data_IF_497586968233
#
_entry.id   IF_497586968233
#
_cell.length_a   1.000
_cell.length_b   1.000
_cell.length_c   1.000
_cell.angle_alpha   90.00
_cell.angle_beta   90.00
_cell.angle_gamma   90.00
#
_symmetry.space_group_name_H-M   'P 1'
#
loop_
_entity.id
_entity.type
_entity.pdbx_description
1 polymer ?
#
# COMPACT_ATOMS: atom_id res chain seq x y z
N UNK A 1 8.63 17.53 -19.71
CA UNK A 1 7.56 17.14 -19.77
C UNK A 1 7.61 16.33 -18.43
N UNK A 2 7.41 16.45 -17.31
CA UNK A 2 7.91 15.63 -16.07
C UNK A 2 6.40 14.64 -16.03
N UNK A 3 7.35 13.65 -15.59
CA UNK A 3 6.63 11.97 -15.51
C UNK A 3 5.77 12.10 -13.70
N UNK A 4 4.52 11.70 -14.24
CA UNK A 4 4.10 11.18 -12.88
C UNK A 4 4.51 10.06 -12.87
N UNK A 5 5.05 10.21 -11.86
CA UNK A 5 5.13 8.94 -10.20
C UNK A 5 3.85 9.03 -9.87
N UNK A 6 2.89 7.63 -10.34
CA UNK A 6 2.25 7.75 -9.47
C UNK A 6 2.16 6.29 -9.10
N UNK A 7 1.92 6.46 -7.52
CA UNK A 7 2.38 5.66 -6.25
C UNK A 7 1.83 4.01 -7.02
N UNK A 8 2.95 3.11 -7.36
CA UNK A 8 2.74 1.97 -7.76
C UNK A 8 2.36 1.65 -6.82
N UNK A 9 1.79 0.11 -6.24
CA UNK A 9 1.44 -1.15 -5.59
C UNK A 9 2.38 -1.56 -5.66
N UNK A 10 3.60 -1.74 -5.17
CA UNK A 10 4.63 -2.79 -4.88
C UNK A 10 4.27 -3.94 -4.53
N UNK A 11 4.00 -4.78 -5.15
CA UNK A 11 4.38 -6.54 -5.05
C UNK A 11 5.82 -6.44 -5.47
N UNK A 12 6.27 -6.88 -3.91
CA UNK A 12 8.06 -6.91 -3.63
C UNK A 12 8.09 -8.97 -4.29
N UNK A 13 8.29 -9.11 -6.02
CA UNK A 13 8.66 -10.41 -6.57
C UNK A 13 10.32 -10.35 -6.20
N UNK A 14 11.04 -10.58 -5.37
CA UNK A 14 11.96 -10.58 -5.40
C UNK A 14 12.37 -12.61 -5.31
N UNK A 15 12.73 -12.25 -6.78
CA UNK A 15 13.84 -13.46 -7.04
C UNK A 15 15.30 -13.31 -6.34
N UNK A 16 15.68 -13.45 -5.37
CA UNK A 16 17.08 -13.59 -4.88
C UNK A 16 17.89 -14.91 -4.76
N UNK A 17 18.55 -15.06 -5.97
CA UNK A 17 19.73 -15.78 -6.26
C UNK A 17 20.95 -15.40 -5.41
N UNK A 18 21.18 -16.75 -4.60
CA UNK A 18 22.86 -16.45 -3.51
C UNK A 18 23.97 -16.96 -4.27
N UNK A 19 24.81 -15.98 -3.64
CA UNK A 19 26.03 -15.41 -3.37
C UNK A 19 26.86 -16.30 -3.42
N UNK A 20 28.14 -15.85 -4.17
CA UNK A 20 29.72 -16.40 -4.53
C UNK A 20 30.65 -15.47 -4.70
N UNK A 21 31.42 -15.29 -4.07
CA UNK A 21 32.72 -13.68 -4.09
C UNK A 21 33.41 -14.07 -5.56
N UNK A 22 34.08 -12.71 -6.05
CA UNK A 22 34.22 -12.32 -7.24
C UNK A 22 35.70 -13.02 -8.08
N UNK A 23 35.27 -13.44 -9.26
CA UNK A 23 36.71 -13.73 -10.22
C UNK A 23 35.74 -13.34 -11.29
N UNK A 24 36.36 -12.23 -12.33
CA UNK A 24 36.57 -11.85 -13.39
C UNK A 24 35.08 -11.79 -14.16
N UNK A 25 33.88 -11.27 -14.03
CA UNK A 25 32.98 -11.48 -14.64
C UNK A 25 33.13 -10.41 -16.36
N UNK A 26 33.25 -10.78 -16.75
CA UNK A 26 33.04 -9.99 -18.77
C UNK A 26 31.93 -9.30 -18.80
N UNK A 27 31.57 -8.48 -19.21
CA UNK A 27 30.34 -7.22 -19.45
C UNK A 27 29.12 -8.38 -19.08
N UNK A 28 28.36 -8.13 -18.68
CA UNK A 28 27.19 -9.28 -18.47
C UNK A 28 25.97 -8.19 -19.74
N UNK A 29 25.79 -8.55 -20.75
CA UNK A 29 25.42 -8.39 -21.81
C UNK A 29 23.89 -8.19 -20.75
N UNK A 30 23.28 -7.26 -21.21
CA UNK A 30 21.85 -7.08 -20.30
C UNK A 30 20.88 -8.32 -20.93
N UNK A 31 20.47 -9.19 -20.24
CA UNK A 31 19.63 -10.81 -20.19
C UNK A 31 18.18 -9.61 -20.84
N UNK A 32 17.81 -10.10 -21.83
CA UNK A 32 16.64 -9.97 -22.29
C UNK A 32 15.29 -10.46 -21.15
N UNK A 33 14.22 -9.29 -21.17
CA UNK A 33 12.96 -9.69 -19.93
C UNK A 33 12.82 -10.90 -20.61
N UNK A 34 12.13 -12.23 -19.49
CA UNK A 34 11.22 -13.14 -19.81
C UNK A 34 10.21 -12.75 -20.60
N UNK A 35 9.49 -13.46 -21.33
CA UNK A 35 7.62 -13.22 -21.81
C UNK A 35 6.90 -12.69 -20.45
N UNK A 36 7.04 -13.20 -19.10
CA UNK A 36 6.45 -12.73 -18.35
C UNK A 36 6.86 -11.80 -17.83
N UNK A 37 8.08 -11.26 -17.80
CA UNK A 37 8.39 -10.03 -17.33
C UNK A 37 8.04 -8.66 -18.25
N UNK A 38 8.27 -8.90 -19.40
CA UNK A 38 7.51 -8.38 -20.50
C UNK A 38 6.05 -7.76 -20.45
N UNK A 39 5.37 -8.79 -19.96
CA UNK A 39 3.91 -8.94 -19.51
C UNK A 39 3.59 -7.79 -18.20
N UNK A 40 4.34 -8.23 -17.52
CA UNK A 40 4.52 -7.33 -15.87
C UNK A 40 4.39 -5.97 -16.11
N UNK A 41 5.60 -5.53 -16.25
CA UNK A 41 6.04 -4.48 -16.96
C UNK A 41 4.95 -3.30 -17.57
N UNK A 42 4.37 -4.15 -18.71
CA UNK A 42 3.37 -3.39 -19.83
C UNK A 42 1.98 -3.50 -18.75
N UNK A 43 2.07 -4.06 -18.18
CA UNK A 43 0.95 -4.58 -17.26
C UNK A 43 0.99 -3.19 -16.18
N UNK A 44 1.71 -3.26 -15.57
CA UNK A 44 1.99 -2.47 -14.79
C UNK A 44 2.56 -0.42 -14.97
N UNK A 45 2.95 -0.31 -16.41
CA UNK A 45 3.15 0.78 -17.35
C UNK A 45 1.55 1.13 -17.67
N UNK A 46 0.51 0.35 -17.71
CA UNK A 46 -0.31 1.05 -18.30
C UNK A 46 -1.71 1.51 -16.89
N UNK A 47 -1.60 0.15 -15.76
CA UNK A 47 -1.54 0.79 -14.57
C UNK A 47 -1.26 1.86 -14.03
N UNK A 48 0.20 2.38 -14.15
CA UNK A 48 0.63 3.86 -14.29
C UNK A 48 0.22 4.92 -14.71
N UNK A 49 -0.81 4.20 -15.61
CA UNK A 49 -0.98 5.33 -16.86
C UNK A 49 -2.25 5.78 -16.49
N UNK A 50 -3.18 4.61 -15.97
CA UNK A 50 -4.62 4.64 -15.25
C UNK A 50 -5.85 4.17 -16.74
N UNK A 51 -4.48 3.44 -17.63
CA UNK A 51 -5.46 2.60 -18.19
C UNK A 51 -6.18 1.01 -17.97
N UNK A 52 -6.90 0.98 -16.76
CA UNK A 52 -7.16 -0.35 -16.52
C UNK A 52 -7.96 -1.26 -17.41
N UNK A 53 -7.90 -0.84 -18.40
CA UNK A 53 -9.02 -1.67 -19.40
C UNK A 53 -7.89 -1.88 -20.55
N UNK A 54 -6.68 -1.51 -20.40
CA UNK A 54 -5.52 -2.15 -21.21
C UNK A 54 -4.81 -2.84 -20.32
N UNK A 55 -4.61 -2.87 -19.05
CA UNK A 55 -3.87 -3.81 -18.35
C UNK A 55 -5.07 -4.91 -18.15
N UNK A 56 -6.07 -4.94 -17.89
CA UNK A 56 -7.11 -6.35 -17.99
C UNK A 56 -6.73 -6.73 -19.64
N UNK A 57 -6.56 -6.01 -20.67
CA UNK A 57 -6.32 -6.36 -21.63
C UNK A 57 -5.05 -7.41 -22.11
N UNK A 58 -3.81 -7.22 -21.33
CA UNK A 58 -2.81 -7.80 -21.34
C UNK A 58 -2.75 -9.26 -20.31
N UNK A 59 -3.34 -8.60 -18.99
CA UNK A 59 -3.89 -9.74 -17.74
C UNK A 59 -4.35 -10.99 -19.08
N UNK A 60 -5.99 -10.82 -19.89
CA UNK A 60 -6.31 -11.84 -20.15
C UNK A 60 -5.54 -12.58 -21.55
N UNK A 61 -4.98 -11.72 -22.13
CA UNK A 61 -3.72 -12.19 -23.02
C UNK A 61 -2.76 -13.24 -22.40
N UNK A 62 -2.15 -12.96 -21.08
CA UNK A 62 -1.16 -13.52 -20.73
C UNK A 62 -1.90 -14.90 -19.84
N UNK A 63 -3.31 -14.92 -19.92
CA UNK A 63 -4.12 -16.27 -19.23
C UNK A 63 -4.10 -16.99 -20.66
N UNK A 64 -5.44 -16.58 -21.70
CA UNK A 64 -4.73 -17.11 -22.59
C UNK A 64 -4.03 -17.64 -23.49
N UNK A 65 -2.67 -17.44 -23.11
CA UNK A 65 -1.24 -17.85 -23.72
C UNK A 65 -0.51 -18.81 -23.10
N UNK A 66 -1.21 -18.83 -21.99
CA UNK A 66 -0.79 -20.11 -20.84
C UNK A 66 0.56 -19.58 -20.21
N UNK A 67 1.21 -18.28 -20.27
CA UNK A 67 1.58 -17.56 -19.30
C UNK A 67 1.43 -17.43 -18.02
N UNK A 68 0.16 -17.26 -17.94
CA UNK A 68 -0.20 -16.80 -16.35
C UNK A 68 -1.53 -18.65 -16.55
N UNK A 69 -0.47 -19.43 -15.42
CA UNK A 69 -1.02 -20.75 -15.41
C UNK A 69 -1.79 -21.09 -13.79
N UNK A 70 -1.88 -20.18 -13.03
CA UNK A 70 -2.35 -20.45 -11.62
C UNK A 70 -1.65 -20.98 -10.95
N UNK A 71 -0.72 -21.24 -10.97
CA UNK A 71 0.63 -21.90 -10.27
C UNK A 71 1.57 -20.90 -9.81
N UNK A 72 1.36 -19.45 -10.27
CA UNK A 72 2.31 -18.38 -9.63
C UNK A 72 1.88 -17.09 -8.73
N UNK A 73 2.52 -17.18 -8.50
CA UNK A 73 2.01 -15.61 -7.09
C UNK A 73 2.05 -14.16 -8.28
N UNK A 74 2.56 -14.38 -8.73
CA UNK A 74 2.31 -13.49 -10.13
C UNK A 74 0.99 -13.21 -10.45
N UNK A 75 0.19 -13.88 -10.89
CA UNK A 75 -1.05 -14.03 -11.50
C UNK A 75 -1.96 -13.22 -10.50
N UNK A 76 -2.61 -13.63 -9.24
CA UNK A 76 -2.94 -13.10 -7.87
C UNK A 76 -2.59 -11.55 -7.76
N UNK A 77 -1.37 -11.48 -8.29
CA UNK A 77 -0.68 -9.55 -7.80
C UNK A 77 -1.15 -9.03 -8.94
N UNK A 78 -1.46 -9.92 -10.55
CA UNK A 78 -2.05 -8.84 -11.22
C UNK A 78 -3.51 -8.83 -11.22
N UNK A 79 -4.00 -9.33 -10.66
CA UNK A 79 -5.59 -9.39 -10.66
C UNK A 79 -5.97 -8.77 -8.92
N UNK A 80 -4.94 -8.85 -8.38
CA UNK A 80 -5.70 -7.67 -7.50
C UNK A 80 -5.19 -6.59 -7.60
N UNK A 81 -3.63 -6.23 -8.45
CA UNK A 81 -3.67 -4.62 -8.77
C UNK A 81 -4.95 -4.26 -9.92
N UNK A 82 -5.24 -5.01 -10.61
CA UNK A 82 -6.14 -4.67 -11.66
C UNK A 82 -7.80 -4.15 -10.73
N UNK A 83 -8.07 -5.18 -9.71
CA UNK A 83 -8.79 -4.69 -8.99
C UNK A 83 -9.23 -3.43 -8.25
N UNK A 84 -8.18 -3.62 -7.48
CA UNK A 84 -7.58 -2.21 -7.17
C UNK A 84 -8.23 -0.73 -7.98
N UNK A 85 -7.38 -0.96 -8.96
CA UNK A 85 -7.06 -0.13 -9.72
C UNK A 85 -8.69 0.38 -10.20
N UNK A 86 -9.56 -0.58 -10.94
CA UNK A 86 -10.65 -0.69 -11.25
C UNK A 86 -11.63 -0.24 -9.89
N UNK A 87 -11.21 -0.65 -8.47
CA UNK A 87 -12.02 0.03 -7.44
C UNK A 87 -11.81 1.96 -7.60
N UNK A 88 -10.42 1.99 -7.41
CA UNK A 88 -10.18 3.67 -7.65
C UNK A 88 -11.05 4.39 -8.99
N UNK A 89 -10.94 3.78 -9.90
CA UNK A 89 -11.67 4.60 -10.84
C UNK A 89 -13.77 4.08 -10.62
N UNK A 90 -14.10 3.51 -9.58
CA UNK A 90 -15.33 3.62 -9.64
C UNK A 90 -16.40 2.49 -10.06
N UNK A 91 -15.22 1.34 -10.82
CA UNK A 91 -15.70 0.05 -11.62
C UNK A 91 -15.67 -0.74 -10.53
N UNK A 92 -16.93 -0.96 -9.71
CA UNK A 92 -16.97 -1.54 -8.46
C UNK A 92 -17.39 -2.82 -9.04
N UNK A 93 -18.44 -3.39 -9.94
CA UNK A 93 -18.61 -4.50 -10.68
C UNK A 93 -17.33 -5.15 -10.95
N UNK A 94 -16.79 -4.44 -12.48
CA UNK A 94 -15.10 -5.02 -12.17
C UNK A 94 -14.11 -5.51 -11.45
N UNK A 95 -13.66 -4.50 -10.48
CA UNK A 95 -13.08 -4.73 -9.23
C UNK A 95 -13.65 -5.73 -8.23
N UNK A 96 -14.46 -6.39 -8.16
CA UNK A 96 -15.74 -7.31 -7.44
C UNK A 96 -15.16 -8.61 -8.18
N UNK A 97 -15.80 -8.39 -9.69
CA UNK A 97 -15.39 -9.76 -11.01
C UNK A 97 -13.59 -10.08 -10.08
N UNK A 98 -12.90 -9.35 -9.96
CA UNK A 98 -11.20 -9.41 -10.23
C UNK A 98 -10.75 -9.99 -9.01
N UNK A 99 -11.32 -9.25 -8.13
CA UNK A 99 -11.02 -10.26 -6.73
C UNK A 99 -11.28 -11.20 -6.10
N UNK A 100 -12.78 -11.48 -6.73
CA UNK A 100 -13.28 -13.10 -6.59
C UNK A 100 -12.65 -13.81 -7.54
N UNK A 101 -12.31 -13.64 -8.67
CA UNK A 101 -11.16 -14.42 -9.37
C UNK A 101 -10.11 -15.15 -8.27
N UNK A 102 -9.80 -14.03 -7.92
CA UNK A 102 -8.29 -14.13 -6.84
C UNK A 102 -8.72 -15.03 -5.52
N UNK A 103 -10.05 -14.88 -4.79
CA UNK A 103 -10.50 -15.92 -4.04
C UNK A 103 -10.86 -17.37 -4.33
N UNK A 104 -11.24 -17.23 -5.48
CA UNK A 104 -11.58 -18.82 -6.10
C UNK A 104 -10.21 -19.57 -6.50
N UNK A 105 -9.52 -18.82 -6.83
CA UNK A 105 -8.23 -19.81 -7.69
C UNK A 105 -7.32 -19.77 -6.70
N UNK A 106 -7.11 -19.11 -5.85
CA UNK A 106 -5.66 -18.93 -4.93
C UNK A 106 -6.07 -18.48 -3.76
N UNK A 107 -7.47 -18.77 -3.21
CA UNK A 107 -8.14 -18.02 -1.60
C UNK A 107 -7.36 -18.88 -0.41
N UNK A 108 -6.76 -20.18 -0.90
CA UNK A 108 -6.02 -20.53 0.72
C UNK A 108 -4.60 -20.71 0.22
N UNK A 109 -4.12 -19.81 -1.08
CA UNK A 109 -2.78 -19.46 -0.79
C UNK A 109 -2.04 -18.32 0.03
N UNK A 110 -1.28 -18.28 0.89
CA UNK A 110 -0.59 -17.28 1.59
C UNK A 110 -0.72 -15.83 0.65
N UNK A 111 -0.85 -14.71 1.41
CA UNK A 111 -0.89 -13.39 0.68
C UNK A 111 0.23 -12.51 0.05
N UNK A 112 1.40 -13.40 0.02
CA UNK A 112 2.44 -12.69 0.13
C UNK A 112 3.92 -13.47 0.68
N UNK A 113 5.09 -13.97 0.66
CA UNK A 113 6.08 -14.96 1.25
C UNK A 113 6.11 -14.63 2.68
N UNK A 114 5.71 -14.24 3.47
CA UNK A 114 6.01 -13.45 4.38
C UNK A 114 4.43 -13.12 5.47
N UNK A 115 3.06 -13.63 4.72
CA UNK A 115 1.97 -13.56 5.35
C UNK A 115 1.54 -14.34 5.84
N UNK A 116 0.90 -13.74 7.05
CA UNK A 116 -0.57 -14.71 8.14
C UNK A 116 -1.39 -14.73 7.64
N UNK A 117 -1.91 -14.55 6.56
CA UNK A 117 -3.11 -14.56 5.91
C UNK A 117 -3.16 -14.51 4.76
N UNK A 118 -4.11 -15.58 4.50
CA UNK A 118 -4.39 -15.86 3.24
C UNK A 118 -5.06 -15.26 1.79
N UNK A 119 -5.18 -14.81 0.94
CA UNK A 119 -5.93 -14.18 -0.38
C UNK A 119 -7.64 -13.86 0.10
N UNK A 120 -7.69 -15.07 0.47
CA UNK A 120 -9.06 -15.20 0.85
C UNK A 120 -9.44 -14.24 2.47
N UNK A 121 -8.73 -14.34 3.50
CA UNK A 121 -8.83 -13.48 4.21
C UNK A 121 -8.99 -12.28 3.87
N UNK A 122 -7.94 -11.68 3.46
CA UNK A 122 -6.98 -10.50 2.76
C UNK A 122 -8.30 -9.49 2.09
N UNK A 123 -8.65 -10.51 1.08
CA UNK A 123 -9.91 -9.70 -0.15
C UNK A 123 -11.32 -10.04 0.53
N UNK A 124 -11.19 -10.85 1.73
CA UNK A 124 -13.07 -10.78 1.69
C UNK A 124 -13.65 -9.09 1.65
N UNK A 125 -13.13 -8.29 3.03
CA UNK A 125 -13.55 -7.58 3.82
C UNK A 125 -13.75 -6.15 2.33
N UNK A 126 -13.12 -6.33 1.72
CA UNK A 126 -13.15 -5.38 0.57
C UNK A 126 -13.95 -5.52 -0.59
N UNK A 127 -14.10 -7.63 -1.09
CA UNK A 127 -15.62 -8.21 -1.67
C UNK A 127 -16.40 -7.62 -1.21
N UNK A 128 -16.57 -7.78 0.42
CA UNK A 128 -17.90 -7.50 1.04
C UNK A 128 -18.85 -6.26 0.50
N UNK A 129 -17.92 -5.17 0.96
CA UNK A 129 -17.90 -3.88 0.41
C UNK A 129 -18.27 -3.78 -0.41
N UNK A 130 -17.61 -3.85 -1.92
CA UNK A 130 -17.88 -4.20 -3.39
C UNK A 130 -19.20 -4.46 -3.58
N UNK A 131 -19.92 -5.86 -3.17
CA UNK A 131 -20.85 -6.34 -2.99
C UNK A 131 -22.48 -5.21 -2.53
N UNK A 132 -21.76 -4.38 -1.27
CA UNK A 132 -22.92 -3.24 -1.24
C UNK A 132 -22.90 -2.26 -1.67
N UNK A 133 -22.12 -2.20 -2.82
CA UNK A 133 -22.42 -0.65 -3.80
C UNK A 133 -21.29 -0.01 -3.33
N UNK A 134 -19.91 -0.32 -2.68
CA UNK A 134 -18.64 0.30 -2.81
C UNK A 134 -18.55 1.97 -2.04
N UNK A 135 -19.74 2.01 -0.78
CA UNK A 135 -19.73 3.54 -0.67
C UNK A 135 -18.62 3.57 0.19
N UNK A 136 -17.75 4.41 0.37
CA UNK A 136 -16.77 5.00 0.91
C UNK A 136 -17.19 5.92 1.91
N UNK A 137 -17.85 5.76 2.94
CA UNK A 137 -18.33 6.31 4.51
C UNK A 137 -17.37 6.81 4.96
N UNK A 138 -16.29 6.75 5.48
CA UNK A 138 -15.02 6.87 5.59
C UNK A 138 -14.75 8.44 5.01
N UNK A 139 -14.55 8.31 3.49
CA UNK A 139 -13.93 9.64 3.15
C UNK A 139 -14.52 10.92 3.43
N UNK A 140 -13.20 11.89 3.63
CA UNK A 140 -13.50 13.19 4.09
C UNK A 140 -13.43 14.03 2.32
N UNK A 141 -14.11 15.52 2.34
CA UNK A 141 -14.06 16.15 1.37
C UNK A 141 -12.16 16.96 1.01
N UNK A 142 -11.16 16.71 2.19
CA UNK A 142 -9.71 17.54 1.96
C UNK A 142 -9.18 16.94 3.37
N UNK A 143 -8.05 16.41 2.70
CA UNK A 143 -6.80 16.24 3.30
C UNK A 143 -6.83 16.95 4.84
N UNK A 144 -7.05 17.96 5.19
CA UNK A 144 -7.03 19.20 6.27
C UNK A 144 -8.11 18.83 7.00
N UNK A 145 -9.27 18.15 6.72
CA UNK A 145 -10.56 17.93 7.68
C UNK A 145 -9.92 16.28 7.84
N UNK A 146 -9.84 15.53 7.18
CA UNK A 146 -9.50 13.88 7.89
C UNK A 146 -8.53 13.82 8.45
N UNK A 147 -7.27 14.93 8.58
CA UNK A 147 -5.99 14.96 9.32
C UNK A 147 -6.04 15.66 10.73
N UNK A 148 -7.50 16.82 10.86
CA UNK A 148 -8.38 17.08 12.27
C UNK A 148 -8.47 16.25 12.75
N UNK A 149 -9.96 15.39 12.24
CA UNK A 149 -9.98 14.55 12.57
C UNK A 149 -9.59 13.19 13.27
N UNK A 150 -8.77 12.88 12.59
CA UNK A 150 -7.21 11.48 13.25
C UNK A 150 -6.96 12.73 14.03
N UNK A 151 -6.35 13.42 14.38
CA UNK A 151 -5.92 14.51 15.11
C UNK A 151 -6.84 14.40 16.53
N UNK A 152 -7.48 15.02 16.31
CA UNK A 152 -8.88 15.24 17.16
C UNK A 152 -9.05 13.71 18.26
N UNK A 153 -9.11 12.58 17.26
CA UNK A 153 -9.47 11.53 18.03
C UNK A 153 -8.01 10.85 18.80
N UNK A 154 -6.65 11.14 18.07
CA UNK A 154 -5.75 10.67 18.72
C UNK A 154 -5.32 11.34 20.24
N UNK A 155 -5.80 12.50 20.22
CA UNK A 155 -6.04 13.68 21.27
C UNK A 155 -5.88 12.71 22.37
N UNK A 156 -7.18 11.97 23.26
CA UNK A 156 -7.94 10.91 23.68
C UNK A 156 -7.71 9.74 23.58
N UNK A 157 -7.35 9.54 22.35
CA UNK A 157 -7.35 8.16 22.39
C UNK A 157 -8.72 7.20 22.10
N UNK A 158 -9.41 7.68 20.76
CA UNK A 158 -10.62 7.75 20.58
C UNK A 158 -10.73 6.45 19.71
N UNK A 159 -10.76 5.64 19.98
CA UNK A 159 -10.42 4.32 19.23
C UNK A 159 -11.82 4.16 18.13
N UNK A 160 -13.11 4.17 18.78
CA UNK A 160 -14.07 4.54 18.03
C UNK A 160 -14.27 4.93 16.69
N UNK A 161 -13.30 6.91 16.99
CA UNK A 161 -13.44 8.09 16.34
C UNK A 161 -12.49 7.35 15.26
N UNK A 162 -11.05 6.83 15.49
CA UNK A 162 -9.97 6.31 14.99
C UNK A 162 -10.72 5.54 13.93
N UNK A 163 -11.84 4.27 14.37
CA UNK A 163 -12.13 3.15 13.56
C UNK A 163 -13.19 4.09 12.87
N UNK A 164 -14.26 4.86 12.71
CA UNK A 164 -14.62 5.58 12.12
C UNK A 164 -13.88 6.20 10.94
N UNK A 165 -12.82 6.26 10.96
CA UNK A 165 -11.76 7.07 9.90
C UNK A 165 -10.92 6.50 8.98
N UNK A 166 -10.60 5.17 9.39
CA UNK A 166 -9.55 4.35 9.06
C UNK A 166 -10.63 3.64 7.88
N UNK A 167 -9.51 3.14 6.47
CA UNK A 167 -10.17 2.43 5.52
C UNK A 167 -10.62 0.92 5.94
N UNK A 168 -11.49 0.29 5.54
CA UNK A 168 -11.85 -1.01 6.06
C UNK A 168 -11.03 -2.08 5.66
N UNK A 169 -9.91 -1.81 4.65
CA UNK A 169 -9.34 -2.85 3.68
C UNK A 169 -8.12 -2.03 2.76
N UNK A 170 -7.29 -2.65 2.92
CA UNK A 170 -5.72 -1.87 2.72
C UNK A 170 -5.01 -1.36 3.20
N UNK A 171 -5.53 -1.98 4.45
CA UNK A 171 -4.56 -1.05 5.69
C UNK A 171 -3.19 -1.43 5.60
N UNK A 172 -2.44 -0.55 6.21
CA UNK A 172 -0.72 -0.51 5.97
C UNK A 172 0.14 -0.62 7.24
N UNK A 173 1.20 -0.63 7.43
CA UNK A 173 2.27 0.06 8.38
C UNK A 173 3.27 -0.36 7.50
N UNK A 174 4.25 0.34 7.69
CA UNK A 174 6.10 0.69 6.67
C UNK A 174 6.86 1.63 7.79
N UNK A 175 8.20 1.34 7.45
CA UNK A 175 9.00 1.84 7.72
C UNK A 175 9.75 3.03 7.09
N UNK A 176 9.20 2.86 5.69
CA UNK A 176 9.54 3.31 4.18
C UNK A 176 8.29 3.29 3.46
N UNK A 177 8.21 4.32 2.60
CA UNK A 177 6.86 3.94 1.55
C UNK A 177 7.51 2.78 0.55
N UNK A 178 8.62 2.40 0.18
CA UNK A 178 9.06 1.32 -0.31
C UNK A 178 8.88 -0.33 0.70
N UNK A 179 8.34 -0.31 2.00
CA UNK A 179 8.35 -1.29 2.84
C UNK A 179 7.23 -0.69 3.74
N UNK A 180 6.06 -1.37 2.76
CA UNK A 180 4.73 -1.35 3.39
C UNK A 180 4.18 -2.47 3.32
N UNK A 181 3.93 -2.88 4.54
CA UNK A 181 3.29 -4.30 4.74
C UNK A 181 2.19 -4.38 5.18
N UNK A 182 1.04 -5.13 4.26
CA UNK A 182 -0.64 -5.02 4.77
C UNK A 182 -0.76 -5.50 6.20
N UNK A 183 -1.80 -5.02 7.05
CA UNK A 183 -2.31 -5.18 8.49
C UNK A 183 -3.34 -5.50 8.47
N UNK A 184 -3.79 -5.96 9.40
CA UNK A 184 -5.19 -5.78 10.04
C UNK A 184 -5.42 -4.66 10.34
N UNK A 185 -6.57 -3.81 10.31
CA UNK A 185 -6.87 -2.72 10.63
C UNK A 185 -6.94 -3.00 12.45
N UNK A 186 -7.37 -3.72 13.23
CA UNK A 186 -7.65 -3.86 14.34
C UNK A 186 -5.86 -3.73 15.02
N UNK A 187 -4.78 -4.63 14.29
CA UNK A 187 -3.49 -4.80 14.55
C UNK A 187 -2.99 -3.29 14.30
N UNK A 188 -3.63 -2.02 13.28
CA UNK A 188 -3.01 -0.88 13.32
C UNK A 188 -3.74 -0.20 14.25
N UNK A 189 -4.71 -0.39 15.06
CA UNK A 189 -5.54 0.79 16.02
C UNK A 189 -4.83 -0.15 17.84
N UNK A 190 -4.46 -0.78 17.54
CA UNK A 190 -4.05 -1.55 18.51
C UNK A 190 -2.52 -1.47 18.72
N UNK A 191 -1.73 -1.18 18.23
CA UNK A 191 -0.61 -0.27 17.78
C UNK A 191 -0.44 0.77 18.30
N UNK A 192 -1.49 1.75 17.45
CA UNK A 192 -1.66 3.11 18.33
C UNK A 192 -2.25 3.31 19.58
N UNK A 193 -2.77 2.60 20.51
CA UNK A 193 -3.34 2.24 21.23
C UNK A 193 -1.74 2.23 22.80
N UNK A 194 -1.15 1.12 22.11
CA UNK A 194 0.14 0.59 22.94
C UNK A 194 1.10 1.46 23.00
N UNK A 195 1.47 2.67 21.92
CA UNK A 195 2.49 2.84 21.77
C UNK A 195 2.35 4.37 22.14
N UNK A 196 1.65 4.87 22.26
CA UNK A 196 1.03 6.15 22.64
C UNK A 196 1.99 6.93 23.94
N UNK A 197 2.84 7.79 23.51
CA UNK A 197 3.35 8.87 24.74
C UNK A 197 2.05 9.24 25.36
N UNK A 198 1.24 9.79 26.17
CA UNK A 198 1.00 10.61 26.88
C UNK A 198 0.19 11.93 26.23
N UNK A 199 0.54 12.77 25.77
CA UNK A 199 0.53 13.89 24.66
C UNK A 199 1.14 13.65 23.52
N UNK A 200 0.31 14.16 22.60
CA UNK A 200 0.95 14.00 20.86
C UNK A 200 0.75 15.30 20.90
N UNK A 201 1.52 15.50 19.56
CA UNK A 201 1.39 16.88 18.75
C UNK A 201 1.86 16.58 17.35
N UNK A 202 1.11 18.13 16.74
CA UNK A 202 1.10 17.82 15.40
C UNK A 202 1.96 18.99 14.76
N UNK A 203 3.19 18.33 13.58
CA UNK A 203 4.44 18.76 13.50
C UNK A 203 4.26 19.48 12.07
N UNK A 204 3.37 19.14 11.41
CA UNK A 204 3.10 19.90 10.12
C UNK A 204 1.75 20.24 9.97
N UNK A 205 1.12 20.81 11.05
CA UNK A 205 -0.47 22.03 11.04
C UNK A 205 -0.39 22.70 9.75
N UNK A 206 0.80 23.48 10.01
CA UNK A 206 0.74 24.78 8.82
C UNK A 206 1.04 24.38 7.40
N UNK A 207 1.11 23.16 7.18
CA UNK A 207 1.68 22.68 5.94
C UNK A 207 0.69 21.78 5.11
N UNK A 208 -0.01 21.01 5.80
CA UNK A 208 -1.01 20.51 5.24
C UNK A 208 -1.93 20.98 4.63
N UNK A 209 -2.39 22.02 4.33
CA UNK A 209 -3.35 22.64 3.28
C UNK A 209 -2.16 23.27 1.84
N UNK A 210 -0.95 23.38 2.47
CA UNK A 210 -0.15 23.85 1.12
C UNK A 210 0.28 23.47 0.15
N UNK A 211 -0.10 22.10 0.10
CA UNK A 211 -0.04 21.04 -1.06
C UNK A 211 -0.43 21.41 -2.41
N UNK A 212 0.25 22.07 -3.31
CA UNK A 212 -0.22 22.60 -4.72
C UNK A 212 -1.44 21.89 -5.46
N UNK A 213 -2.73 22.32 -5.88
CA UNK A 213 -3.75 20.90 -6.68
C UNK A 213 -2.17 20.24 -8.10
N UNK A 214 -1.44 19.24 -7.32
CA UNK A 214 -0.44 19.43 -8.71
C UNK A 214 0.39 17.75 -7.97
N UNK A 215 -0.43 16.76 -8.55
CA UNK A 215 0.05 15.39 -8.36
C UNK A 215 0.57 14.73 -7.76
N UNK A 216 0.74 15.31 -6.36
CA UNK A 216 1.06 14.40 -5.19
C UNK A 216 -0.65 13.72 -4.48
N UNK A 217 -0.77 12.17 -4.40
CA UNK A 217 -1.98 11.92 -4.16
C UNK A 217 -1.89 11.01 -2.78
N UNK A 218 -0.32 11.46 -1.99
CA UNK A 218 -0.76 11.46 -1.09
C UNK A 218 0.20 11.91 0.14
N UNK A 219 -0.47 12.51 1.21
CA UNK A 219 0.18 13.29 1.85
C UNK A 219 -0.01 12.76 3.76
N UNK A 220 0.72 13.39 4.41
CA UNK A 220 1.33 12.93 5.79
C UNK A 220 0.92 14.04 6.82
N UNK A 221 -0.09 13.56 7.80
CA UNK A 221 -0.30 13.62 9.27
C UNK A 221 0.89 13.53 9.61
N UNK A 222 2.30 14.27 9.78
CA UNK A 222 2.77 14.22 11.23
C UNK A 222 2.70 14.24 12.61
N UNK A 223 3.13 13.25 13.49
CA UNK A 223 2.77 13.50 14.75
C UNK A 223 3.74 13.28 15.13
N UNK A 224 4.15 13.58 16.38
CA UNK A 224 5.07 13.58 17.85
C UNK A 224 4.85 13.34 19.13
N UNK A 225 5.67 12.12 19.98
CA UNK A 225 5.00 11.73 21.12
C UNK A 225 4.49 10.14 20.91
N UNK A 226 5.30 9.73 20.17
CA UNK A 226 5.29 7.79 20.18
C UNK A 226 6.26 7.60 21.26
N UNK A 227 5.92 5.95 21.24
CA UNK A 227 7.14 5.15 22.13
C UNK A 227 7.22 3.64 21.35
N UNK A 228 7.44 3.61 20.12
CA UNK A 228 7.13 2.18 19.53
C UNK A 228 8.57 1.83 19.92
N UNK A 229 8.56 0.04 19.62
CA UNK A 229 9.21 -0.91 20.37
C UNK A 229 10.75 -0.43 19.46
N UNK A 230 10.91 0.38 18.30
CA UNK A 230 12.03 0.47 17.78
C UNK A 230 12.40 1.50 17.73
N UNK A 231 11.82 2.58 19.08
CA UNK A 231 12.61 3.59 19.20
C UNK A 231 11.92 5.14 19.00
N UNK A 232 10.95 4.92 17.80
CA UNK A 232 10.42 6.05 17.00
C UNK A 232 9.37 6.55 17.96
N UNK A 233 9.32 8.29 17.78
CA UNK A 233 8.96 9.44 18.91
C UNK A 233 8.12 9.74 17.56
N UNK A 234 7.85 9.62 16.29
CA UNK A 234 6.99 10.17 15.45
C UNK A 234 6.59 9.01 14.49
N UNK A 235 5.16 9.10 13.94
CA UNK A 235 4.07 8.72 13.19
C UNK A 235 3.49 9.51 12.09
N UNK A 236 3.88 8.95 10.74
CA UNK A 236 3.18 9.83 9.68
C UNK A 236 1.70 9.12 9.20
N UNK A 237 0.61 9.72 9.33
CA UNK A 237 -0.70 9.31 8.86
C UNK A 237 -0.81 9.24 7.02
N UNK A 238 -0.76 8.55 6.51
CA UNK A 238 -0.89 8.87 5.14
C UNK A 238 -2.07 8.57 4.74
N UNK A 239 -2.79 9.79 4.24
CA UNK A 239 -3.55 10.24 3.97
C UNK A 239 -3.74 10.41 1.92
N UNK A 240 -4.55 9.64 1.51
CA UNK A 240 -4.68 8.64 0.19
C UNK A 240 -5.88 10.21 -0.37
N UNK A 241 -5.47 10.77 -1.55
CA UNK A 241 -6.50 11.14 -2.46
C UNK A 241 -6.97 10.13 -3.53
N UNK A 242 -8.46 10.13 -3.56
CA UNK A 242 -9.12 9.55 -4.40
C UNK A 242 -9.12 9.76 -6.11
N UNK A 243 -8.74 8.74 -7.17
CA UNK A 243 -9.27 9.81 -7.82
C UNK A 243 -11.10 10.20 -8.32
N UNK A 244 -11.71 10.06 -8.09
CA UNK A 244 -13.27 9.91 -7.93
C UNK A 244 -13.03 11.54 -6.94
N UNK A 245 -12.38 11.92 -6.10
CA UNK A 245 -12.11 12.76 -5.09
C UNK A 245 -12.54 12.76 -4.02
N UNK A 246 -11.71 13.46 -3.09
CA UNK A 246 -12.34 13.37 -1.46
C UNK A 246 -10.77 12.31 -1.19
N UNK A 247 -10.56 12.50 0.04
CA UNK A 247 -9.60 12.05 0.95
C UNK A 247 -10.00 11.06 1.89
N UNK A 248 -8.56 9.81 1.83
CA UNK A 248 -8.89 8.67 2.94
C UNK A 248 -7.63 8.44 4.19
N UNK A 249 -7.69 7.80 5.11
CA UNK A 249 -6.49 7.36 5.58
C UNK A 249 -6.48 5.66 5.13
N UNK A 250 -5.16 5.05 5.11
CA UNK A 250 -4.82 3.83 4.63
C UNK A 250 -3.87 3.31 5.80
N UNK A 251 -2.87 4.09 6.46
CA UNK A 251 -2.08 3.55 6.95
C UNK A 251 -1.27 4.60 7.85
N UNK A 252 0.18 3.90 8.74
CA UNK A 252 1.07 4.79 9.09
C UNK A 252 2.20 4.40 8.66
N UNK A 253 3.15 5.16 8.21
CA UNK A 253 4.59 5.38 8.29
C UNK A 253 5.41 5.63 9.27
N UNK A 254 5.77 4.65 9.76
CA UNK A 254 7.10 4.85 11.22
C UNK A 254 8.41 6.42 10.56
N UNK A 255 8.43 7.23 11.37
CA UNK A 255 9.30 8.38 11.03
C UNK A 255 10.60 7.77 11.87
N UNK A 256 11.89 8.68 11.44
CA UNK A 256 13.11 8.82 11.99
C UNK A 256 12.72 10.01 12.55
N UNK A 257 13.11 10.67 13.44
CA UNK A 257 13.43 12.10 14.00
C UNK A 257 14.57 12.99 13.21
N UNK A 258 13.99 12.86 11.75
CA UNK A 258 14.93 13.55 10.74
C UNK A 258 13.70 14.08 9.48
N UNK A 259 13.89 15.42 9.12
CA UNK A 259 13.44 15.37 7.54
C UNK A 259 13.90 14.07 6.63
N UNK A 260 12.72 13.18 6.24
CA UNK A 260 13.11 12.51 5.17
C UNK A 260 13.49 13.32 3.98
N UNK A 261 14.98 13.34 3.31
CA UNK A 261 15.35 13.68 2.20
C UNK A 261 14.41 13.08 1.24
N UNK A 262 13.80 13.49 0.24
CA UNK A 262 12.68 13.29 -0.31
C UNK A 262 13.38 12.13 -1.83
N UNK A 263 14.81 11.94 -1.15
CA UNK A 263 14.98 10.90 -2.14
C UNK A 263 15.93 9.85 -1.58
N UNK A 264 15.71 8.63 -1.55
CA UNK A 264 16.82 7.45 -1.42
C UNK A 264 17.77 7.51 -0.91
N UNK A 265 17.59 8.09 0.75
CA UNK A 265 19.20 7.73 1.60
C UNK A 265 19.08 6.85 2.13
N UNK A 266 19.99 6.14 2.76
CA UNK A 266 21.02 5.31 3.01
C UNK A 266 20.42 4.65 4.66
N UNK A 267 19.96 3.46 4.96
CA UNK A 267 19.63 2.82 6.01
C UNK A 267 20.61 3.39 6.88
N UNK A 268 20.30 3.91 8.41
CA UNK A 268 21.01 3.16 9.25
C UNK A 268 20.42 2.09 10.12
N UNK A 269 21.42 1.44 10.21
CA UNK A 269 21.54 0.03 11.46
C UNK A 269 20.48 -1.02 10.67
N UNK A 270 20.64 -1.89 9.29
CA UNK A 270 19.87 -2.91 8.56
C UNK A 270 20.74 -3.87 9.44
N UNK A 271 20.06 -4.39 10.15
CA UNK A 271 20.06 -5.57 10.51
C UNK A 271 18.91 -6.71 11.00
N UNK A 272 18.26 -7.43 10.74
CA UNK A 272 17.08 -7.74 10.35
C UNK A 272 16.27 -8.29 12.03
N UNK A 273 15.11 -7.50 11.99
CA UNK A 273 13.84 -8.59 13.18
C UNK A 273 12.67 -8.03 12.67
N UNK A 274 12.00 -9.06 12.69
CA UNK A 274 10.92 -9.47 12.63
C UNK A 274 9.80 -8.90 13.69
N UNK A 275 8.68 -8.32 13.33
CA UNK A 275 7.64 -8.12 13.87
C UNK A 275 7.20 -9.05 14.89
N UNK A 276 7.77 -9.68 14.77
CA UNK A 276 7.19 -11.51 15.51
C UNK A 276 7.89 -11.99 16.47
N UNK A 277 8.01 -11.30 17.41
CA UNK A 277 8.52 -11.24 18.92
C UNK A 277 8.17 -10.96 20.28
N UNK A 278 7.58 -11.63 21.03
CA UNK A 278 6.63 -11.32 22.28
C UNK A 278 7.61 -10.08 23.14
#
# INVERSE_FOLDING_TARGET
>A
MKGRQRIMWMVMAGALALGGSPLLAEPVGEVAPSPLEQLENRFFEALGGGQATAAESLLLEGLRNGLLTGKDPVEATLMVSLGNEMCELGLIASAAFWLKQVQTRFGNEPAGENSDQTWAQLLAPKIAWLEQGGHRTWVEPTAENLARKIFRALQPYDRTALDALLVPFDVYIGWWQSELEPVKRDELLSFLESHRAGLLTWVNEKHLPALPGGGEAVVYLKTKGWSTPDGYTTLQFALHQLAAGGWEWRGVVLGEEGELPMDGGPRPGSEGRSLTSP
#
